data_IF_107986961152
#
_entry.id   IF_107986961152
#
_cell.length_a   1.000
_cell.length_b   1.000
_cell.length_c   1.000
_cell.angle_alpha   90.00
_cell.angle_beta   90.00
_cell.angle_gamma   90.00
#
_symmetry.space_group_name_H-M   'P 1'
#
loop_
_entity.id
_entity.type
_entity.pdbx_description
1 polymer ?
#
# COMPACT_ATOMS: atom_id res chain seq x y z
N UNK A 1 -12.02 5.80 -53.40
CA UNK A 1 -12.43 4.84 -51.76
C UNK A 1 -11.95 5.61 -50.98
N UNK A 2 -13.24 5.65 -49.80
CA UNK A 2 -12.97 6.82 -48.74
C UNK A 2 -12.98 5.76 -47.86
N UNK A 3 -11.24 5.96 -46.81
CA UNK A 3 -10.96 5.22 -45.97
C UNK A 3 -11.86 5.67 -45.02
N UNK A 4 -12.81 4.42 -44.30
CA UNK A 4 -13.58 5.19 -42.39
C UNK A 4 -12.15 4.43 -41.52
N UNK A 5 -11.35 5.29 -40.80
CA UNK A 5 -10.70 5.27 -39.93
C UNK A 5 -11.69 4.76 -38.61
N UNK A 6 -11.72 3.53 -38.44
CA UNK A 6 -13.13 2.79 -37.23
C UNK A 6 -12.24 2.73 -36.04
N UNK A 7 -12.77 4.36 -35.24
CA UNK A 7 -12.48 4.12 -33.65
C UNK A 7 -13.08 3.30 -33.04
N UNK A 8 -11.32 2.56 -32.34
CA UNK A 8 -11.30 1.31 -31.42
C UNK A 8 -12.16 2.50 -30.05
N UNK A 9 -12.85 2.16 -29.65
CA UNK A 9 -13.25 3.24 -28.64
C UNK A 9 -12.62 1.67 -27.72
N UNK A 10 -11.69 1.75 -27.02
CA UNK A 10 -10.76 0.60 -25.72
C UNK A 10 -12.12 0.64 -24.85
N UNK A 11 -12.69 -0.42 -24.86
CA UNK A 11 -13.46 -1.10 -23.67
C UNK A 11 -12.67 -1.02 -22.68
N UNK A 12 -12.20 -0.08 -21.73
CA UNK A 12 -11.49 -0.57 -20.49
C UNK A 12 -13.01 -1.35 -19.90
N UNK A 13 -12.68 -2.67 -19.53
CA UNK A 13 -13.68 -2.98 -18.55
C UNK A 13 -13.78 -1.96 -17.34
N UNK A 14 -15.16 -1.69 -17.36
CA UNK A 14 -15.48 -0.84 -15.60
C UNK A 14 -15.67 -2.32 -15.22
N UNK A 15 -14.85 -2.23 -14.16
CA UNK A 15 -14.83 -3.44 -12.98
C UNK A 15 -15.85 -2.30 -12.15
N UNK A 16 -16.68 -2.83 -11.96
CA UNK A 16 -17.33 -1.43 -10.65
C UNK A 16 -16.57 -2.44 -9.71
N UNK A 17 -15.42 -2.03 -8.68
CA UNK A 17 -15.22 -2.25 -7.70
C UNK A 17 -16.17 -2.51 -6.55
N UNK A 18 -17.02 -3.36 -6.10
CA UNK A 18 -17.79 -3.61 -4.83
C UNK A 18 -17.11 -3.27 -4.03
N UNK A 19 -17.63 -1.81 -3.17
CA UNK A 19 -17.39 -1.82 -1.73
C UNK A 19 -17.41 -3.10 -0.88
N UNK A 20 -16.06 -3.36 -0.36
CA UNK A 20 -16.58 -4.42 0.65
C UNK A 20 -16.75 -3.46 2.12
N UNK A 21 -18.13 -3.43 2.11
CA UNK A 21 -19.10 -2.78 3.08
C UNK A 21 -18.98 -3.56 4.34
N UNK A 22 -18.22 -3.54 5.64
CA UNK A 22 -18.14 -4.40 6.62
C UNK A 22 -19.41 -4.32 7.59
N UNK A 23 -20.38 -4.97 8.27
CA UNK A 23 -21.40 -5.08 9.06
C UNK A 23 -21.15 -5.31 10.38
N UNK A 24 -21.18 -4.28 11.16
CA UNK A 24 -21.61 -4.10 12.93
C UNK A 24 -22.99 -4.25 13.66
N UNK A 25 -22.94 -4.91 14.52
CA UNK A 25 -23.47 -4.71 15.38
C UNK A 25 -23.56 -4.18 16.65
N UNK A 26 -25.09 -3.44 16.68
CA UNK A 26 -25.46 -2.72 17.92
C UNK A 26 -26.59 -3.54 18.33
N UNK A 27 -26.27 -3.69 19.96
CA UNK A 27 -27.48 -4.50 20.94
C UNK A 27 -27.99 -3.96 21.53
N UNK A 28 -29.21 -3.39 22.03
CA UNK A 28 -29.76 -3.13 22.62
C UNK A 28 -30.18 -3.89 23.70
N UNK A 29 -30.08 -3.53 24.84
CA UNK A 29 -30.42 -4.15 26.40
C UNK A 29 -31.43 -4.01 27.53
N UNK A 30 -31.99 -4.71 28.14
CA UNK A 30 -32.88 -4.35 28.77
C UNK A 30 -31.99 -4.22 30.31
N UNK A 31 -30.81 -3.74 30.42
CA UNK A 31 -29.86 -2.56 31.37
C UNK A 31 -29.82 -1.49 30.73
N UNK A 32 -30.76 -1.21 29.61
CA UNK A 32 -30.67 0.37 29.28
C UNK A 32 -29.51 0.94 28.79
N UNK A 33 -28.78 0.14 28.31
CA UNK A 33 -27.78 -0.14 27.35
C UNK A 33 -27.24 0.05 25.54
N UNK A 34 -27.25 0.23 25.46
CA UNK A 34 -26.27 -0.20 23.79
C UNK A 34 -25.17 -0.78 23.75
N UNK A 35 -24.90 -1.88 23.08
CA UNK A 35 -23.98 -2.30 23.17
C UNK A 35 -23.50 -2.67 21.78
N UNK A 36 -22.08 -2.29 21.47
CA UNK A 36 -21.51 -1.03 22.07
C UNK A 36 -22.30 0.26 22.14
N UNK A 37 -21.86 0.94 23.21
CA UNK A 37 -22.27 2.07 23.36
C UNK A 37 -20.98 3.23 22.51
N UNK A 38 -20.56 2.96 21.95
CA UNK A 38 -19.19 3.96 21.03
C UNK A 38 -19.07 2.97 19.86
N UNK A 39 -19.17 2.88 18.94
CA UNK A 39 -18.70 2.74 17.39
C UNK A 39 -17.93 3.16 16.79
N UNK A 40 -16.84 2.87 16.36
CA UNK A 40 -15.94 3.54 14.93
C UNK A 40 -16.17 2.71 13.75
N UNK A 41 -16.80 3.03 12.79
CA UNK A 41 -16.55 2.76 11.65
C UNK A 41 -16.02 3.02 10.43
N UNK A 42 -15.98 2.35 9.32
CA UNK A 42 -15.69 3.55 8.12
C UNK A 42 -17.44 3.93 7.31
N UNK A 43 -17.00 5.20 6.57
CA UNK A 43 -18.11 5.19 5.37
C UNK A 43 -18.48 4.23 4.50
N UNK A 44 -19.40 3.89 4.27
CA UNK A 44 -20.23 2.81 3.53
C UNK A 44 -20.41 1.59 4.12
N UNK A 45 -20.07 1.58 5.52
CA UNK A 45 -20.20 0.45 6.64
C UNK A 45 -21.97 0.44 6.89
N UNK A 46 -22.01 -1.01 7.14
CA UNK A 46 -23.68 -0.93 7.67
C UNK A 46 -23.39 -1.36 8.92
N UNK A 47 -24.67 -0.56 9.89
CA UNK A 47 -24.86 -0.98 11.35
C UNK A 47 -25.98 -1.93 11.20
N UNK A 48 -26.03 -2.51 11.97
CA UNK A 48 -27.38 -3.62 12.67
C UNK A 48 -27.29 -3.18 13.83
N UNK A 49 -28.89 -2.62 13.93
CA UNK A 49 -29.89 -2.48 15.53
C UNK A 49 -30.73 -3.62 15.93
N UNK A 50 -30.42 -3.97 16.93
CA UNK A 50 -30.98 -5.61 17.33
C UNK A 50 -30.98 -5.13 18.71
N UNK A 51 -32.66 -6.29 19.30
CA UNK A 51 -33.75 -5.88 19.88
C UNK A 51 -33.93 -4.60 20.43
N UNK A 52 -34.54 -4.16 19.62
CA UNK A 52 -35.09 -2.77 19.39
C UNK A 52 -36.90 -2.82 20.04
N UNK A 53 -37.42 -4.08 20.15
CA UNK A 53 -39.11 -4.52 20.18
C UNK A 53 -39.25 -3.25 21.46
N UNK A 54 -38.58 -2.76 22.90
CA UNK A 54 -38.61 -1.73 23.82
C UNK A 54 -38.14 -0.71 23.74
N UNK A 55 -36.82 -0.42 22.40
CA UNK A 55 -36.16 0.27 22.36
C UNK A 55 -36.50 0.65 20.89
N UNK A 56 -35.44 2.34 20.89
CA UNK A 56 -35.05 2.86 19.26
C UNK A 56 -34.07 4.14 19.43
N UNK A 57 -33.47 3.84 18.71
CA UNK A 57 -32.07 4.70 18.26
C UNK A 57 -33.03 5.97 17.34
N UNK A 58 -32.80 7.03 17.99
CA UNK A 58 -33.16 8.15 17.34
C UNK A 58 -31.79 8.46 17.10
N UNK A 59 -31.65 9.24 15.91
CA UNK A 59 -30.51 10.54 15.70
C UNK A 59 -30.70 11.98 16.42
N UNK A 60 -29.97 12.43 17.29
CA UNK A 60 -29.99 13.42 17.54
C UNK A 60 -28.80 14.42 17.58
N UNK A 61 -29.08 15.76 17.56
CA UNK A 61 -27.90 16.75 18.06
C UNK A 61 -27.12 16.22 18.96
N UNK A 62 -25.35 16.91 19.32
CA UNK A 62 -24.77 16.69 20.14
C UNK A 62 -25.41 17.30 21.37
N UNK A 63 -25.28 18.37 21.24
CA UNK A 63 -26.23 19.20 22.28
C UNK A 63 -27.36 18.58 23.23
N UNK A 64 -28.16 18.02 22.41
CA UNK A 64 -29.61 16.92 22.53
C UNK A 64 -28.75 15.45 23.67
N UNK A 65 -27.90 15.44 22.88
CA UNK A 65 -27.25 13.95 23.59
C UNK A 65 -26.52 14.03 25.20
N UNK A 66 -26.27 15.25 25.14
CA UNK A 66 -25.79 16.06 26.46
C UNK A 66 -26.36 16.29 27.73
N UNK A 67 -27.77 17.09 26.97
CA UNK A 67 -28.56 17.41 27.65
C UNK A 67 -29.69 16.19 28.05
N UNK A 68 -29.24 14.69 27.71
CA UNK A 68 -30.36 13.96 28.05
C UNK A 68 -31.47 13.64 27.20
N UNK A 69 -31.47 14.48 26.47
CA UNK A 69 -32.92 15.15 25.35
C UNK A 69 -33.00 13.97 24.25
N UNK A 70 -34.23 14.63 23.60
CA UNK A 70 -34.68 13.52 22.89
C UNK A 70 -35.79 14.07 21.54
N UNK A 71 -35.02 15.69 21.33
CA UNK A 71 -35.17 16.19 20.15
C UNK A 71 -34.27 15.60 19.30
N UNK A 72 -35.13 15.14 17.86
CA UNK A 72 -34.20 14.19 16.60
C UNK A 72 -33.77 15.53 15.80
N UNK A 73 -32.69 15.36 15.28
CA UNK A 73 -32.28 16.16 13.98
C UNK A 73 -33.37 16.27 12.63
N UNK A 74 -33.23 17.12 11.92
CA UNK A 74 -33.91 17.40 10.22
C UNK A 74 -33.05 15.77 9.80
N UNK A 75 -34.29 15.41 9.23
CA UNK A 75 -33.56 14.30 8.37
C UNK A 75 -32.13 12.97 9.15
N UNK A 76 -32.43 13.30 10.45
CA UNK A 76 -31.59 11.93 10.81
C UNK A 76 -32.15 10.96 10.60
N UNK A 77 -31.70 9.93 11.21
CA UNK A 77 -32.16 8.50 11.31
C UNK A 77 -32.94 8.09 12.24
N UNK A 78 -34.08 7.66 12.21
CA UNK A 78 -34.97 6.90 13.33
C UNK A 78 -35.83 5.42 13.18
N UNK A 79 -34.84 4.52 13.89
CA UNK A 79 -34.70 2.73 14.05
C UNK A 79 -35.97 2.54 15.14
N UNK A 80 -37.29 1.90 15.15
CA UNK A 80 -37.94 1.77 16.21
C UNK A 80 -38.13 0.18 16.04
N UNK A 81 -37.24 -0.54 15.23
CA UNK A 81 -37.53 -1.97 15.09
C UNK A 81 -36.28 -2.76 14.95
N UNK A 82 -35.83 -3.59 14.38
CA UNK A 82 -34.41 -4.42 13.90
C UNK A 82 -33.98 -3.95 12.86
N UNK A 83 -33.69 -3.43 12.08
CA UNK A 83 -32.75 -2.57 11.24
C UNK A 83 -31.46 -2.15 10.79
N UNK A 84 -31.13 -2.08 9.19
CA UNK A 84 -29.57 -1.94 8.97
C UNK A 84 -29.93 -0.65 8.52
N UNK A 85 -29.02 -0.12 8.84
CA UNK A 85 -28.53 1.61 8.44
C UNK A 85 -26.85 1.35 8.15
N UNK A 86 -27.11 2.62 6.91
CA UNK A 86 -25.44 2.32 5.70
C UNK A 86 -25.00 4.08 6.04
N UNK A 87 -23.98 3.86 6.21
CA UNK A 87 -23.32 5.50 6.81
C UNK A 87 -22.57 5.59 6.32
N UNK A 88 -22.70 6.62 4.73
CA UNK A 88 -22.15 7.19 3.75
C UNK A 88 -21.56 8.58 3.82
N UNK A 89 -21.04 8.78 5.16
CA UNK A 89 -20.60 10.01 5.49
C UNK A 89 -20.13 10.64 6.87
N UNK A 90 -18.76 11.02 6.63
CA UNK A 90 -17.97 10.91 8.08
C UNK A 90 -18.45 11.63 8.87
N UNK A 91 -18.43 11.55 9.98
CA UNK A 91 -18.87 12.48 11.14
C UNK A 91 -19.66 11.58 12.02
N UNK A 92 -20.03 12.77 14.20
CA UNK A 92 -20.14 11.52 14.63
C UNK A 92 -21.89 11.82 14.55
N UNK A 93 -22.40 10.61 14.26
CA UNK A 93 -23.86 10.09 14.80
C UNK A 93 -23.96 9.86 16.10
N UNK A 94 -24.60 11.00 16.83
CA UNK A 94 -24.95 11.17 18.19
C UNK A 94 -26.63 10.39 18.11
N UNK A 95 -26.99 9.31 19.31
CA UNK A 95 -28.10 8.79 19.09
C UNK A 95 -28.51 8.28 20.84
N UNK A 96 -29.82 8.28 21.14
CA UNK A 96 -30.82 7.95 22.02
C UNK A 96 -31.99 7.40 22.10
N UNK A 97 -32.08 6.13 23.07
CA UNK A 97 -33.31 5.67 23.15
C UNK A 97 -34.17 6.48 24.06
N UNK A 98 -35.14 7.25 23.07
CA UNK A 98 -36.17 7.99 23.74
C UNK A 98 -36.78 7.47 25.39
N UNK A 99 -37.47 6.48 25.54
CA UNK A 99 -37.67 6.32 26.79
C UNK A 99 -37.07 6.20 28.14
N UNK A 100 -35.66 5.63 27.03
CA UNK A 100 -34.77 5.41 28.11
C UNK A 100 -33.79 6.14 28.40
N UNK A 101 -33.56 7.37 28.04
CA UNK A 101 -32.58 8.15 27.53
C UNK A 101 -31.96 9.08 29.06
N UNK A 102 -32.83 9.18 30.21
CA UNK A 102 -32.79 9.86 31.30
C UNK A 102 -31.94 8.45 31.85
N UNK A 103 -32.11 7.08 31.76
CA UNK A 103 -31.59 5.96 32.20
C UNK A 103 -30.07 6.22 32.06
N UNK A 104 -29.72 6.56 30.76
CA UNK A 104 -28.32 6.96 30.45
C UNK A 104 -28.27 5.85 28.81
N UNK A 105 -29.37 5.71 28.10
CA UNK A 105 -29.62 4.82 27.09
C UNK A 105 -29.13 5.63 25.69
N UNK A 106 -27.58 5.83 25.47
CA UNK A 106 -27.39 6.46 24.51
C UNK A 106 -25.96 6.04 24.15
N UNK A 107 -26.01 6.27 22.43
CA UNK A 107 -24.44 5.80 21.72
C UNK A 107 -24.24 6.53 20.88
N UNK A 108 -23.05 6.56 20.85
CA UNK A 108 -22.17 7.65 19.24
C UNK A 108 -21.40 6.38 18.06
N UNK A 109 -22.23 7.01 16.96
CA UNK A 109 -20.84 6.13 15.74
C UNK A 109 -20.19 7.04 15.43
N UNK A 110 -19.26 7.10 15.29
CA UNK A 110 -17.82 7.82 14.83
C UNK A 110 -17.65 7.28 13.20
N UNK A 111 -18.04 7.81 12.46
CA UNK A 111 -17.68 7.45 11.15
C UNK A 111 -16.18 8.11 10.70
N UNK A 112 -15.41 7.10 9.88
CA UNK A 112 -14.46 7.97 9.26
C UNK A 112 -14.95 7.91 7.76
N UNK A 113 -13.39 8.13 7.36
CA UNK A 113 -13.94 8.79 5.51
C UNK A 113 -12.68 8.00 5.44
N UNK A 114 -12.67 6.45 4.68
CA UNK A 114 -12.10 6.01 3.80
C UNK A 114 -11.30 6.18 3.52
N UNK A 115 -10.68 6.82 2.45
CA UNK A 115 -9.34 7.21 2.16
C UNK A 115 -8.84 8.27 3.49
N UNK A 116 -9.21 9.03 3.96
CA UNK A 116 -8.25 9.72 5.65
C UNK A 116 -7.58 8.16 6.49
N UNK A 117 -8.69 7.21 6.68
CA UNK A 117 -8.35 6.07 7.15
C UNK A 117 -7.54 4.96 6.98
N UNK A 118 -7.66 4.95 5.21
CA UNK A 118 -6.33 3.88 4.80
C UNK A 118 -5.34 4.78 4.86
N UNK A 119 -5.10 5.79 4.34
CA UNK A 119 -4.10 6.66 4.68
C UNK A 119 -2.94 6.84 5.98
N UNK A 120 -4.04 7.02 6.93
CA UNK A 120 -3.07 7.20 7.65
C UNK A 120 -2.68 5.92 8.74
N UNK A 121 -3.21 4.56 7.82
CA UNK A 121 -2.81 3.66 8.39
C UNK A 121 -1.71 2.53 7.76
N UNK A 122 -1.80 3.19 6.35
CA UNK A 122 -0.92 2.56 5.30
C UNK A 122 0.40 3.08 5.74
N UNK A 123 1.03 4.58 5.80
CA UNK A 123 1.80 5.00 5.49
C UNK A 123 2.95 4.63 6.74
N UNK A 124 3.88 3.92 6.64
CA UNK A 124 5.07 3.31 7.59
C UNK A 124 5.46 2.59 6.56
N UNK A 125 6.16 1.93 7.70
CA UNK A 125 7.71 1.21 7.08
C UNK A 125 7.05 -0.51 7.46
N UNK A 126 6.81 -1.17 5.88
CA UNK A 126 6.57 -2.60 6.06
C UNK A 126 7.30 -3.77 5.66
N UNK A 127 7.14 -4.72 6.07
CA UNK A 127 8.17 -6.27 5.04
C UNK A 127 6.92 -7.55 5.11
N UNK A 128 7.29 -8.01 3.84
CA UNK A 128 7.67 -9.25 3.31
C UNK A 128 8.94 -9.62 3.58
N UNK A 129 9.22 -11.00 4.18
CA UNK A 129 10.27 -11.23 4.20
C UNK A 129 11.75 -10.82 4.32
N UNK A 130 12.17 -10.42 2.94
CA UNK A 130 13.63 -9.42 2.56
C UNK A 130 12.80 -8.47 2.02
N UNK A 131 11.59 -8.27 1.61
CA UNK A 131 11.51 -6.82 0.74
C UNK A 131 11.19 -6.55 2.02
N UNK A 132 11.32 -5.09 1.78
CA UNK A 132 10.91 -3.94 3.08
C UNK A 132 10.25 -2.70 1.96
N UNK A 133 9.34 -2.04 2.57
CA UNK A 133 8.45 -1.65 1.97
C UNK A 133 8.84 0.22 3.08
N UNK A 134 8.56 0.96 2.06
CA UNK A 134 8.15 2.39 3.18
C UNK A 134 7.04 3.38 2.16
N UNK A 135 6.14 3.09 2.74
CA UNK A 135 5.06 4.01 2.88
C UNK A 135 4.91 5.67 2.99
N UNK A 136 5.32 6.74 2.05
CA UNK A 136 4.98 8.50 2.92
C UNK A 136 3.67 8.16 2.08
N UNK A 137 3.20 9.64 2.27
CA UNK A 137 1.82 10.48 1.76
C UNK A 137 2.27 10.89 0.09
N UNK A 138 3.31 10.78 -0.31
CA UNK A 138 4.23 11.15 -1.45
C UNK A 138 4.69 9.89 -2.54
N UNK A 139 5.30 9.21 -1.68
CA UNK A 139 6.12 7.96 -2.05
C UNK A 139 5.78 6.36 -1.64
N UNK A 140 6.19 5.43 -2.78
CA UNK A 140 6.42 4.22 -2.08
C UNK A 140 7.17 3.52 -2.75
N UNK A 141 8.25 3.37 -1.90
CA UNK A 141 9.39 3.33 -1.57
C UNK A 141 9.82 1.01 -1.25
N UNK A 142 10.40 0.61 -2.25
CA UNK A 142 10.86 -0.90 -2.22
C UNK A 142 12.11 -1.03 -2.18
N UNK A 143 12.59 -1.64 -1.22
CA UNK A 143 13.63 -2.40 -0.68
C UNK A 143 13.70 -3.85 -1.21
N UNK A 144 14.25 -4.33 -2.15
CA UNK A 144 14.32 -5.76 -2.52
C UNK A 144 15.75 -6.07 -1.95
N UNK A 145 16.32 -7.40 -1.72
CA UNK A 145 17.51 -7.64 -1.45
C UNK A 145 17.41 -9.18 -1.75
N UNK A 146 18.33 -9.34 -3.29
CA UNK A 146 18.47 -9.91 -4.19
C UNK A 146 19.73 -10.88 -3.74
N UNK A 147 20.95 -10.02 -3.47
CA UNK A 147 22.14 -10.44 -2.97
C UNK A 147 22.39 -9.86 -1.48
N UNK A 148 23.62 -10.67 -1.17
CA UNK A 148 23.99 -10.35 0.21
C UNK A 148 24.80 -9.33 0.17
N UNK A 149 24.21 -8.34 0.92
CA UNK A 149 24.75 -6.87 1.50
C UNK A 149 24.29 -5.78 0.74
N UNK A 150 23.41 -5.55 -0.65
CA UNK A 150 22.45 -4.31 -1.04
C UNK A 150 21.41 -4.54 -1.34
N UNK A 151 20.34 -3.49 -1.70
CA UNK A 151 19.19 -3.54 -1.75
C UNK A 151 19.03 -3.20 -3.17
N UNK A 152 18.16 -3.33 -4.42
CA UNK A 152 17.62 -2.97 -5.17
C UNK A 152 16.38 -1.83 -4.89
N UNK A 153 16.24 -0.65 -5.16
CA UNK A 153 15.39 0.08 -5.18
C UNK A 153 14.44 0.58 -6.26
N UNK A 154 12.97 0.39 -5.51
CA UNK A 154 12.06 1.18 -6.72
C UNK A 154 11.23 2.01 -5.90
N UNK A 155 10.74 3.42 -6.84
CA UNK A 155 10.37 4.36 -6.34
C UNK A 155 8.91 4.79 -7.46
N UNK A 156 7.97 4.35 -6.36
CA UNK A 156 6.58 5.18 -7.77
C UNK A 156 5.75 6.26 -6.53
N UNK A 157 5.24 7.24 -7.57
CA UNK A 157 4.12 8.22 -6.85
C UNK A 157 2.86 6.98 -6.54
N UNK A 158 2.38 7.39 -5.51
CA UNK A 158 1.13 6.41 -5.44
C UNK A 158 -0.46 7.32 -5.34
N UNK A 159 -2.25 6.88 -5.35
CA UNK A 159 -3.21 7.10 -4.93
C UNK A 159 -4.11 6.09 -4.04
N UNK A 160 -4.64 6.35 -3.80
CA UNK A 160 -5.30 5.23 -3.09
C UNK A 160 -6.97 5.50 -3.82
N UNK A 161 -7.72 4.51 -4.36
CA UNK A 161 -8.91 4.36 -4.60
C UNK A 161 -9.88 3.13 -3.94
N UNK A 162 -10.87 3.40 -2.82
CA UNK A 162 -11.15 2.73 -1.58
C UNK A 162 -9.85 1.95 -1.51
N UNK A 163 -10.19 0.42 -1.15
CA UNK A 163 -9.06 -0.07 -1.17
C UNK A 163 -7.61 -0.83 -1.96
N UNK A 164 -7.91 -0.08 -3.04
CA UNK A 164 -7.13 -0.10 -4.59
C UNK A 164 -5.75 0.98 -4.09
N UNK A 165 -4.62 0.71 -4.02
CA UNK A 165 -3.24 1.35 -4.21
C UNK A 165 -3.20 1.20 -5.66
N UNK A 166 -2.80 2.28 -6.30
CA UNK A 166 -2.38 2.81 -7.73
C UNK A 166 -1.22 3.43 -7.49
N UNK A 167 -0.32 2.70 -8.05
CA UNK A 167 1.33 3.27 -8.19
C UNK A 167 1.18 3.69 -9.95
N UNK A 168 1.99 5.19 -9.68
CA UNK A 168 1.97 6.33 -10.61
C UNK A 168 3.72 6.42 -11.20
N UNK A 169 4.14 5.55 -12.34
CA UNK A 169 5.32 6.04 -12.67
C UNK A 169 5.38 6.84 -13.72
N UNK A 170 6.15 7.91 -13.58
CA UNK A 170 6.33 8.95 -15.45
C UNK A 170 5.05 9.64 -15.55
N UNK A 171 4.19 9.91 -14.92
CA UNK A 171 2.89 10.08 -14.97
C UNK A 171 1.76 9.12 -15.39
N UNK A 172 2.42 7.50 -15.40
CA UNK A 172 1.14 6.92 -16.38
C UNK A 172 1.30 5.61 -15.03
N UNK A 173 -0.17 4.78 -15.30
CA UNK A 173 0.02 3.97 -14.41
C UNK A 173 1.20 2.71 -14.57
N UNK A 174 1.32 2.32 -13.47
CA UNK A 174 2.63 1.47 -13.25
C UNK A 174 2.14 0.14 -12.72
N UNK A 175 1.27 0.15 -12.05
CA UNK A 175 0.26 -1.26 -11.61
C UNK A 175 -0.50 -0.51 -10.26
N UNK A 176 -1.64 -1.62 -9.57
CA UNK A 176 -2.24 -1.44 -8.84
C UNK A 176 -2.57 -2.95 -7.45
N UNK A 177 -2.77 -2.88 -6.53
CA UNK A 177 -2.85 -3.81 -5.61
C UNK A 177 -4.29 -3.32 -4.85
N UNK A 178 -4.96 -4.38 -4.24
CA UNK A 178 -5.81 -4.08 -3.22
C UNK A 178 -5.39 -4.63 -2.16
N UNK A 179 -5.99 -3.65 -1.06
CA UNK A 179 -5.79 -3.44 0.96
C UNK A 179 -6.77 -4.58 1.33
N UNK A 180 -6.50 -5.60 2.30
CA UNK A 180 -7.51 -6.30 3.09
C UNK A 180 -6.61 -6.49 4.53
N UNK A 181 -7.84 -6.35 5.65
CA UNK A 181 -7.53 -6.38 6.63
C UNK A 181 -6.76 -5.53 7.49
N UNK A 182 -6.55 -4.15 7.17
CA UNK A 182 -5.75 -3.28 7.48
C UNK A 182 -6.09 -3.22 9.23
N UNK A 183 -4.65 -3.25 9.68
CA UNK A 183 -4.57 -2.86 11.30
C UNK A 183 -3.04 -2.39 11.26
N UNK A 184 -2.60 -1.31 12.42
CA UNK A 184 -1.74 -0.66 12.70
C UNK A 184 -0.57 -1.23 12.57
N UNK A 185 -0.84 -3.20 13.31
CA UNK A 185 0.30 -3.83 12.27
C UNK A 185 0.91 -5.05 11.45
N UNK A 186 -0.36 -4.66 10.79
CA UNK A 186 -0.47 -5.87 9.64
C UNK A 186 -1.28 -5.27 8.54
N UNK A 187 -1.62 -5.68 7.18
CA UNK A 187 -1.81 -5.72 6.59
C UNK A 187 -1.90 -7.04 5.20
N UNK A 188 -2.57 -7.27 4.23
CA UNK A 188 -2.87 -8.13 3.70
C UNK A 188 -2.88 -7.10 1.74
N UNK A 189 -1.66 -7.27 1.37
CA UNK A 189 -1.81 -6.75 -0.19
C UNK A 189 -1.71 -7.81 -1.34
N UNK A 190 -2.69 -7.35 -2.49
CA UNK A 190 -3.26 -8.45 -3.60
C UNK A 190 -3.65 -8.12 -5.02
N UNK A 191 -3.37 -8.99 -5.71
CA UNK A 191 -4.57 -8.70 -7.16
C UNK A 191 -6.00 -9.17 -6.59
N UNK A 192 -6.34 -10.03 -5.93
CA UNK A 192 -7.46 -10.74 -5.01
C UNK A 192 -7.41 -11.28 -4.03
N UNK A 193 -8.34 -12.25 -3.31
CA UNK A 193 -8.44 -12.55 -2.13
C UNK A 193 -7.75 -13.72 -1.86
N UNK A 194 -7.44 -14.25 -2.90
CA UNK A 194 -6.34 -16.16 -2.76
C UNK A 194 -4.89 -15.45 -3.28
N UNK A 195 -4.78 -14.25 -3.66
CA UNK A 195 -3.49 -13.86 -4.14
C UNK A 195 -3.06 -12.65 -3.43
N UNK A 196 -2.95 -12.93 -2.33
CA UNK A 196 -2.32 -11.22 -1.06
C UNK A 196 -1.00 -12.43 -0.42
N UNK A 197 0.30 -11.36 -0.24
CA UNK A 197 0.52 -11.34 1.00
C UNK A 197 0.61 -10.29 1.83
N UNK A 198 0.67 -11.55 3.25
CA UNK A 198 1.28 -10.51 4.41
C UNK A 198 2.07 -9.42 4.46
N UNK A 199 1.74 -8.51 4.64
CA UNK A 199 2.71 -7.51 5.32
C UNK A 199 2.65 -6.78 6.52
N UNK A 200 3.91 -6.87 7.10
CA UNK A 200 3.94 -6.81 8.87
C UNK A 200 4.59 -5.49 8.70
N UNK A 201 4.50 -4.52 10.11
CA UNK A 201 5.13 -3.28 10.61
C UNK A 201 6.23 -3.77 11.32
N UNK A 202 7.63 -2.99 10.43
CA UNK A 202 8.71 -3.13 10.61
C UNK A 202 9.98 -2.10 10.62
N UNK A 203 10.64 -2.11 11.36
CA UNK A 203 11.92 -0.25 11.24
C UNK A 203 12.70 -0.95 10.58
N UNK A 204 12.89 -0.15 9.11
CA UNK A 204 13.71 -0.15 8.59
C UNK A 204 15.11 0.90 8.39
N UNK A 205 16.09 0.98 8.28
CA UNK A 205 16.85 1.59 8.01
C UNK A 205 17.83 1.68 6.63
N UNK A 206 17.33 2.45 5.27
CA UNK A 206 17.82 2.08 4.49
C UNK A 206 19.55 2.81 4.45
N UNK A 207 19.84 3.40 5.09
CA UNK A 207 21.59 4.11 6.02
C UNK A 207 22.49 3.23 6.24
N UNK A 208 21.82 1.88 6.79
CA UNK A 208 22.67 1.15 6.87
C UNK A 208 23.26 0.07 5.72
N UNK A 209 22.78 0.47 4.33
CA UNK A 209 22.83 -0.57 3.30
C UNK A 209 23.17 -0.04 2.08
N UNK A 210 23.73 -0.50 1.16
CA UNK A 210 24.16 0.30 -0.08
C UNK A 210 23.41 -0.32 -1.32
N UNK A 211 22.90 0.62 -2.02
CA UNK A 211 22.16 0.45 -3.36
C UNK A 211 22.99 -0.65 -4.36
N UNK A 212 22.08 -1.41 -4.35
CA UNK A 212 23.25 -2.38 -5.53
C UNK A 212 23.65 -1.40 -6.89
N UNK A 213 24.83 -1.63 -7.07
CA UNK A 213 25.43 -0.96 -8.41
C UNK A 213 24.72 -1.98 -9.37
N UNK A 214 23.63 -1.21 -10.26
CA UNK A 214 23.85 -2.20 -11.80
C UNK A 214 24.76 -2.32 -12.55
N UNK A 215 25.48 -4.19 -12.31
CA UNK A 215 26.23 -4.06 -13.00
C UNK A 215 25.43 -4.44 -14.74
N UNK A 216 25.75 -3.35 -15.27
CA UNK A 216 25.97 -2.90 -16.64
C UNK A 216 26.97 -3.41 -17.20
N UNK A 217 27.43 -4.82 -17.13
CA UNK A 217 28.36 -5.88 -17.76
C UNK A 217 28.71 -6.93 -16.54
N UNK A 218 28.42 -7.65 -17.48
CA UNK A 218 28.79 -9.33 -17.44
C UNK A 218 30.50 -9.25 -17.19
N UNK A 219 31.01 -9.00 -16.28
CA UNK A 219 32.74 -9.67 -16.00
C UNK A 219 32.92 -10.54 -14.76
N UNK A 220 32.24 -11.44 -14.50
CA UNK A 220 32.06 -12.15 -13.13
C UNK A 220 34.25 -13.09 -13.30
N UNK A 221 34.92 -11.76 -12.69
CA UNK A 221 35.77 -12.17 -12.27
C UNK A 221 36.27 -13.44 -11.54
N UNK A 222 35.46 -14.81 -12.28
CA UNK A 222 36.45 -15.42 -11.03
C UNK A 222 38.15 -16.01 -11.58
N UNK A 223 38.78 -15.54 -10.24
CA UNK A 223 40.61 -15.38 -10.66
C UNK A 223 40.48 -16.81 -10.48
N UNK A 224 40.83 -17.39 -11.64
CA UNK A 224 41.89 -18.04 -12.12
C UNK A 224 43.26 -17.36 -12.14
N UNK A 225 44.32 -17.61 -11.75
CA UNK A 225 45.85 -17.50 -12.27
C UNK A 225 45.63 -17.43 -13.93
N UNK A 226 45.54 -16.09 -14.51
CA UNK A 226 45.79 -16.76 -16.37
C UNK A 226 46.86 -16.04 -16.41
N UNK A 227 47.48 -16.43 -17.42
CA UNK A 227 48.73 -16.99 -18.05
C UNK A 227 48.89 -16.34 -19.47
N UNK A 228 49.94 -15.54 -19.54
CA UNK A 228 50.17 -14.59 -20.89
C UNK A 228 50.40 -15.57 -21.95
N UNK A 229 50.18 -15.70 -23.14
CA UNK A 229 49.71 -16.32 -23.98
C UNK A 229 51.14 -15.79 -24.97
N UNK A 230 50.82 -14.16 -25.56
CA UNK A 230 51.33 -13.52 -26.40
C UNK A 230 50.91 -11.98 -25.62
N UNK A 231 51.95 -10.88 -26.59
CA UNK A 231 51.29 -9.64 -25.87
C UNK A 231 51.85 -8.76 -28.12
N UNK A 232 50.79 -8.10 -28.25
CA UNK A 232 50.59 -7.55 -28.80
C UNK A 232 51.10 -5.84 -28.84
N UNK A 233 51.60 -4.89 -29.78
CA UNK A 233 51.82 -3.96 -30.07
C UNK A 233 50.69 -2.95 -30.26
N UNK A 234 50.05 -2.08 -30.58
CA UNK A 234 49.05 -1.27 -31.34
C UNK A 234 48.86 -1.49 -32.68
N UNK A 235 49.73 -1.84 -33.76
CA UNK A 235 50.06 -2.39 -34.87
C UNK A 235 49.47 -3.67 -35.48
N UNK A 236 49.40 -4.59 -34.05
CA UNK A 236 49.09 -6.23 -34.12
C UNK A 236 50.25 -7.05 -34.33
N UNK A 237 51.42 -6.39 -34.17
CA UNK A 237 52.76 -7.01 -34.15
C UNK A 237 52.91 -8.31 -33.03
N UNK A 238 53.51 -9.49 -32.81
CA UNK A 238 54.18 -10.08 -31.69
C UNK A 238 55.44 -9.13 -30.88
N UNK A 239 55.46 -8.72 -29.80
CA UNK A 239 56.58 -8.27 -29.09
C UNK A 239 56.78 -9.16 -28.13
N UNK A 240 58.14 -9.34 -27.90
CA UNK A 240 58.83 -10.33 -26.78
C UNK A 240 58.61 -9.81 -25.62
N UNK A 241 59.23 -8.48 -25.40
CA UNK A 241 59.18 -7.42 -23.97
C UNK A 241 58.50 -5.45 -24.59
N UNK A 242 57.78 -5.41 -23.98
CA UNK A 242 56.96 -4.28 -23.59
C UNK A 242 58.16 -3.34 -23.62
N UNK A 243 58.44 -2.47 -24.40
CA UNK A 243 59.05 -0.68 -23.78
C UNK A 243 58.22 0.24 -23.11
N UNK A 244 58.67 1.06 -22.37
CA UNK A 244 58.25 2.04 -22.13
C UNK A 244 57.45 3.60 -23.33
N UNK A 245 56.37 3.75 -22.51
CA UNK A 245 55.55 4.86 -22.96
C UNK A 245 54.39 3.96 -24.19
N UNK A 246 54.56 3.33 -24.61
CA UNK A 246 53.68 2.39 -25.36
C UNK A 246 52.83 1.87 -25.18
N UNK A 247 51.39 1.66 -25.38
CA UNK A 247 50.27 0.93 -25.01
C UNK A 247 50.58 -0.74 -25.98
N UNK A 248 50.51 -1.78 -24.99
CA UNK A 248 50.51 -3.33 -25.74
C UNK A 248 49.36 -3.97 -25.07
N UNK A 249 48.68 -5.06 -26.23
CA UNK A 249 47.78 -5.79 -25.84
C UNK A 249 48.06 -7.09 -25.43
N UNK A 250 47.96 -7.64 -24.00
CA UNK A 250 48.07 -8.72 -23.42
C UNK A 250 46.77 -9.94 -23.55
N UNK A 251 47.58 -11.26 -24.23
CA UNK A 251 46.29 -12.02 -24.34
C UNK A 251 46.71 -13.28 -23.62
N UNK A 252 45.40 -13.33 -22.86
CA UNK A 252 45.60 -14.60 -21.72
C UNK A 252 45.04 -16.08 -22.39
N UNK A 253 45.21 -17.03 -21.88
CA UNK A 253 45.24 -18.14 -21.96
C UNK A 253 43.32 -18.57 -21.90
N UNK A 254 43.03 -18.08 -20.98
CA UNK A 254 41.67 -18.01 -21.10
C UNK A 254 40.58 -17.34 -21.81
N UNK A 255 41.35 -16.58 -22.72
CA UNK A 255 40.94 -16.01 -24.02
C UNK A 255 40.57 -14.44 -23.21
N UNK A 256 40.92 -13.76 -22.16
CA UNK A 256 40.83 -12.66 -22.53
C UNK A 256 41.99 -11.59 -22.57
N UNK A 257 41.99 -10.10 -23.13
CA UNK A 257 42.52 -8.96 -23.31
C UNK A 257 42.57 -8.04 -22.30
N UNK A 258 44.10 -7.96 -22.15
CA UNK A 258 44.17 -6.64 -21.23
C UNK A 258 45.14 -5.42 -21.81
N UNK A 259 44.74 -4.25 -22.11
CA UNK A 259 45.80 -3.49 -22.78
C UNK A 259 46.62 -2.67 -21.55
N UNK A 260 47.97 -2.45 -21.46
CA UNK A 260 48.82 -1.84 -20.68
C UNK A 260 49.35 -0.90 -21.16
N UNK A 261 49.77 0.13 -20.18
CA UNK A 261 51.25 1.02 -20.40
C UNK A 261 52.24 0.55 -19.43
N UNK A 262 53.20 0.12 -19.96
CA UNK A 262 54.19 0.74 -19.04
C UNK A 262 54.84 1.69 -18.97
N UNK A 263 54.61 1.95 -17.43
CA UNK A 263 55.68 3.73 -17.68
C UNK A 263 56.74 3.42 -16.04
N UNK A 264 57.98 3.05 -16.48
CA UNK A 264 58.79 3.29 -15.91
C UNK A 264 59.11 4.16 -15.27
#
# INVERSE_FOLDING_TARGET
MKATYTLLILLIPFIVYGQSSNSHLITASDYMIFTPSELTIIDGDTVYFENLTTHNAIQVSEETYNSNGTESIPNGFEVYSDSFLVFNSPGIYYYVCTPHVEMGMKGKINVLDFEEYLIDNIVGQWTDNDVYFEITIDSFLIYSFEQENCYELEEYSWVSDENEIIFIENDEFAGSFLIYNLTDISFLAGQTTDETTLLTSTSFLSSNWVECKEVTSILSFNIKSKKIVYILNVLGEKVNKPNDFSPYFYYYDDGTVEKRIVIE
#
